data_IF_504161771542
#
_entry.id   IF_504161771542
#
_cell.length_a   1.000
_cell.length_b   1.000
_cell.length_c   1.000
_cell.angle_alpha   90.00
_cell.angle_beta   90.00
_cell.angle_gamma   90.00
#
_symmetry.space_group_name_H-M   'P 1'
#
loop_
_entity.id
_entity.type
_entity.pdbx_description
1 polymer ?
#
# COMPACT_ATOMS: atom_id res chain seq x y z
N UNK A 1 -47.59 1.56 -58.35
CA UNK A 1 -46.51 2.02 -57.69
C UNK A 1 -46.73 2.10 -55.94
N UNK A 2 -46.36 1.03 -55.19
CA UNK A 2 -46.14 0.79 -53.73
C UNK A 2 -44.71 1.06 -54.06
N UNK A 3 -44.94 2.22 -52.37
CA UNK A 3 -43.93 2.72 -51.94
C UNK A 3 -43.63 1.99 -50.65
N UNK A 4 -42.62 0.61 -50.24
CA UNK A 4 -42.09 0.05 -49.40
C UNK A 4 -41.77 1.46 -48.14
N UNK A 5 -42.06 1.74 -47.47
CA UNK A 5 -41.38 2.62 -46.44
C UNK A 5 -40.95 0.95 -44.57
N UNK A 6 -39.28 1.05 -45.59
CA UNK A 6 -38.54 0.70 -44.67
C UNK A 6 -37.81 1.53 -43.28
N UNK A 7 -39.04 0.48 -41.96
CA UNK A 7 -38.60 1.00 -40.80
C UNK A 7 -37.21 0.82 -39.97
N UNK A 8 -36.58 1.33 -40.18
CA UNK A 8 -35.07 1.05 -39.24
C UNK A 8 -35.27 1.30 -38.19
N UNK A 9 -35.13 0.13 -37.07
CA UNK A 9 -35.59 -0.11 -35.92
C UNK A 9 -34.15 -0.11 -35.31
N UNK A 10 -33.90 1.17 -34.83
CA UNK A 10 -32.94 1.33 -33.62
C UNK A 10 -32.96 0.60 -32.67
N UNK A 11 -32.30 -0.49 -32.13
CA UNK A 11 -31.95 -0.58 -31.02
C UNK A 11 -30.78 0.05 -30.51
N UNK A 12 -31.23 0.20 -29.02
CA UNK A 12 -30.03 1.19 -28.62
C UNK A 12 -29.17 0.04 -27.53
N UNK A 13 -27.93 0.37 -28.68
CA UNK A 13 -26.62 -0.85 -27.93
C UNK A 13 -26.50 -0.01 -26.82
N UNK A 14 -27.24 -0.92 -25.85
CA UNK A 14 -27.00 -0.33 -24.02
C UNK A 14 -24.99 -0.50 -23.69
N UNK A 15 -24.69 0.53 -24.02
CA UNK A 15 -23.43 0.07 -23.22
C UNK A 15 -23.50 -0.72 -21.95
N UNK A 16 -23.26 -1.65 -21.83
CA UNK A 16 -23.07 -2.16 -19.81
C UNK A 16 -22.52 -1.50 -19.47
N UNK A 17 -22.54 -0.81 -17.93
CA UNK A 17 -21.77 0.23 -17.49
C UNK A 17 -21.01 -1.08 -16.99
N UNK A 18 -19.10 -1.06 -17.05
CA UNK A 18 -18.92 -2.10 -16.18
C UNK A 18 -18.24 -1.64 -15.36
N UNK A 19 -19.22 -2.83 -14.49
CA UNK A 19 -18.85 -3.07 -12.70
C UNK A 19 -17.57 -2.26 -12.46
N UNK A 20 -17.53 -1.31 -11.55
CA UNK A 20 -16.13 -0.46 -11.05
C UNK A 20 -16.22 -0.14 -9.70
N UNK A 21 -14.57 -0.74 -9.32
CA UNK A 21 -15.29 -0.38 -7.73
C UNK A 21 -13.27 0.54 -7.08
N UNK A 22 -13.75 1.39 -6.00
CA UNK A 22 -12.84 2.59 -6.10
C UNK A 22 -12.53 1.92 -4.60
N UNK A 23 -10.80 2.16 -4.61
CA UNK A 23 -10.16 1.39 -3.11
C UNK A 23 -9.32 2.42 -3.09
N UNK A 24 -8.95 2.80 -1.87
CA UNK A 24 -8.00 3.67 -1.04
C UNK A 24 -7.68 2.53 -0.34
N UNK A 25 -5.70 2.79 -0.71
CA UNK A 25 -5.04 1.51 -0.82
C UNK A 25 -3.63 2.05 0.05
N UNK A 26 -3.19 1.76 1.18
CA UNK A 26 -1.68 2.11 1.69
C UNK A 26 -0.62 1.91 0.99
N UNK A 27 -0.02 2.86 0.96
CA UNK A 27 1.18 2.98 0.02
C UNK A 27 2.56 1.64 -0.38
N UNK A 28 2.22 1.07 0.81
CA UNK A 28 3.23 -0.13 0.55
C UNK A 28 2.32 -1.53 -0.36
N UNK A 29 1.29 -1.38 -0.38
CA UNK A 29 0.87 -2.55 -1.12
C UNK A 29 0.71 -2.26 -2.66
N UNK A 30 1.04 -1.21 -2.95
CA UNK A 30 0.86 -0.93 -4.42
C UNK A 30 1.24 -2.05 -5.63
N UNK A 31 1.62 -2.14 -5.35
CA UNK A 31 3.05 -3.62 -6.63
C UNK A 31 1.63 -4.83 -6.38
N UNK A 32 1.63 -5.20 -4.92
CA UNK A 32 0.92 -6.36 -5.02
C UNK A 32 -0.62 -6.29 -5.27
N UNK A 33 -1.39 -4.81 -5.12
CA UNK A 33 -2.98 -4.14 -5.40
C UNK A 33 -2.67 -4.54 -6.88
N UNK A 34 -1.55 -3.99 -7.52
CA UNK A 34 -1.88 -3.45 -8.85
C UNK A 34 -1.55 -4.80 -9.75
N UNK A 35 -1.28 -5.94 -8.93
CA UNK A 35 -1.22 -7.52 -9.63
C UNK A 35 -2.62 -8.14 -9.19
N UNK A 36 -2.94 -7.94 -8.03
CA UNK A 36 -4.44 -8.52 -7.64
C UNK A 36 -5.37 -7.73 -8.53
N UNK A 37 -5.27 -6.49 -8.77
CA UNK A 37 -6.59 -5.67 -9.30
C UNK A 37 -6.53 -6.25 -10.87
N UNK A 38 -5.59 -6.82 -11.86
CA UNK A 38 -5.37 -7.08 -13.10
C UNK A 38 -5.68 -8.28 -13.05
N UNK A 39 -5.01 -9.42 -12.26
CA UNK A 39 -5.39 -10.88 -12.06
C UNK A 39 -7.02 -10.82 -11.74
N UNK A 40 -8.12 -10.22 -11.31
CA UNK A 40 -9.10 -10.27 -10.58
C UNK A 40 -10.06 -9.38 -11.96
N UNK A 41 -9.64 -8.57 -12.21
CA UNK A 41 -10.21 -8.06 -13.59
C UNK A 41 -10.36 -9.23 -14.81
N UNK A 42 -9.22 -9.68 -15.45
CA UNK A 42 -9.02 -10.66 -16.19
C UNK A 42 -10.43 -11.57 -15.95
N UNK A 43 -10.34 -12.10 -14.64
CA UNK A 43 -11.34 -13.00 -14.15
C UNK A 43 -12.66 -12.74 -14.01
N UNK A 44 -13.04 -11.61 -14.03
CA UNK A 44 -14.64 -11.26 -13.37
C UNK A 44 -14.95 -10.20 -14.48
N UNK A 45 -14.02 -9.34 -15.19
CA UNK A 45 -14.75 -8.11 -15.97
C UNK A 45 -14.79 -7.39 -15.01
N UNK A 46 -14.66 -7.10 -14.04
CA UNK A 46 -14.68 -6.37 -12.55
C UNK A 46 -13.86 -4.99 -12.76
N UNK A 47 -13.60 -3.96 -12.83
CA UNK A 47 -12.41 -2.68 -12.90
C UNK A 47 -12.53 -2.24 -11.57
N UNK A 48 -10.83 -2.41 -11.06
CA UNK A 48 -10.21 -2.63 -9.92
C UNK A 48 -9.53 -0.86 -9.59
N UNK A 49 -9.86 -0.10 -9.00
CA UNK A 49 -8.99 1.57 -9.53
C UNK A 49 -8.59 1.43 -7.85
N UNK A 50 -7.11 1.65 -7.67
CA UNK A 50 -6.81 1.70 -6.81
C UNK A 50 -5.78 3.40 -6.12
N UNK A 51 -6.12 4.10 -5.23
CA UNK A 51 -5.99 5.40 -4.79
C UNK A 51 -5.07 5.16 -4.19
N UNK A 52 -3.73 5.96 -4.12
CA UNK A 52 -2.62 5.46 -3.12
C UNK A 52 -1.73 6.29 -2.06
N UNK A 53 -1.49 6.40 -1.01
CA UNK A 53 -0.89 7.43 -0.06
C UNK A 53 -0.97 6.45 1.23
N UNK A 54 -0.67 7.34 2.17
CA UNK A 54 -0.44 7.15 3.48
C UNK A 54 -1.40 6.57 4.14
N UNK A 55 -1.32 5.72 5.22
CA UNK A 55 -2.96 5.16 5.77
C UNK A 55 -3.46 6.21 6.61
N UNK A 56 -3.04 6.87 6.85
CA UNK A 56 -4.00 8.19 8.04
C UNK A 56 -4.19 9.21 6.52
N UNK A 57 -3.68 9.71 5.58
CA UNK A 57 -4.43 10.75 4.36
C UNK A 57 -5.24 9.73 4.01
N UNK A 58 -5.33 9.05 3.36
CA UNK A 58 -6.55 7.72 2.99
C UNK A 58 -7.72 8.05 4.39
N UNK A 59 -7.28 7.76 5.42
CA UNK A 59 -8.69 7.80 6.21
C UNK A 59 -9.24 9.00 6.51
N UNK A 60 -8.16 10.12 6.60
CA UNK A 60 -8.75 11.58 6.99
C UNK A 60 -10.03 11.88 5.00
N UNK A 61 -9.31 11.15 3.77
CA UNK A 61 -9.79 11.57 2.71
C UNK A 61 -11.58 11.13 2.37
N UNK A 62 -11.78 9.70 3.49
CA UNK A 62 -12.61 8.91 3.57
C UNK A 62 -13.68 8.94 4.75
N UNK A 63 -12.80 9.73 5.49
CA UNK A 63 -14.36 10.76 6.67
C UNK A 63 -14.25 11.89 6.25
N UNK A 64 -13.66 12.87 4.85
CA UNK A 64 -14.14 13.98 4.55
C UNK A 64 -14.66 13.28 3.07
N UNK A 65 -15.51 12.09 2.84
CA UNK A 65 -16.52 11.74 2.25
C UNK A 65 -15.91 11.84 1.16
N UNK A 66 -14.66 11.22 0.73
CA UNK A 66 -14.09 10.71 -0.85
C UNK A 66 -14.70 9.23 -0.93
N UNK A 67 -14.86 9.05 -2.33
CA UNK A 67 -16.45 7.72 -2.76
C UNK A 67 -15.14 6.47 -2.79
N UNK A 68 -15.18 6.16 -2.21
CA UNK A 68 -14.17 4.80 -2.10
C UNK A 68 -14.91 4.17 -1.60
N UNK A 69 -14.70 2.68 -2.42
CA UNK A 69 -15.64 1.53 -1.72
C UNK A 69 -15.07 0.43 -0.98
N UNK A 70 -13.83 0.27 -1.05
CA UNK A 70 -12.78 -0.53 0.09
C UNK A 70 -12.03 0.65 0.83
N UNK A 71 -11.37 0.34 1.73
CA UNK A 71 -10.05 0.77 2.22
C UNK A 71 -8.95 -0.46 2.93
N UNK A 72 -8.10 -0.50 2.21
CA UNK A 72 -6.53 -1.58 2.30
C UNK A 72 -6.12 -0.53 3.33
N UNK A 73 -6.43 -0.63 4.55
CA UNK A 73 -4.84 0.11 5.93
C UNK A 73 -4.13 -0.74 6.01
N UNK A 74 -2.71 -0.43 5.88
CA UNK A 74 -1.50 -0.52 6.44
C UNK A 74 -1.34 -0.77 8.18
N UNK A 75 -2.37 -0.40 8.98
CA UNK A 75 -2.94 -0.77 10.76
C UNK A 75 -3.89 -1.47 10.40
N UNK A 76 -4.42 -1.51 11.91
CA UNK A 76 -5.61 -2.18 11.98
C UNK A 76 -6.62 -0.87 12.75
N UNK A 77 -5.73 0.17 13.33
CA UNK A 77 -6.50 1.17 14.60
C UNK A 77 -7.53 1.88 13.40
N UNK A 78 -6.98 2.52 12.07
CA UNK A 78 -8.48 3.06 11.40
C UNK A 78 -9.11 2.60 10.98
N UNK A 79 -9.25 1.60 10.47
CA UNK A 79 -10.03 0.54 10.09
C UNK A 79 -11.28 0.15 11.34
N UNK A 80 -10.92 0.07 12.41
CA UNK A 80 -11.56 -0.71 13.70
C UNK A 80 -12.68 1.15 13.93
N UNK A 81 -11.70 2.25 13.27
CA UNK A 81 -12.22 3.40 14.26
C UNK A 81 -13.70 3.57 13.37
N UNK A 82 -12.96 3.94 11.93
CA UNK A 82 -14.19 3.89 10.79
C UNK A 82 -15.40 3.00 10.92
N UNK A 83 -15.19 1.77 11.60
CA UNK A 83 -16.06 1.03 12.08
C UNK A 83 -17.07 1.41 13.08
N UNK A 84 -16.36 1.47 14.26
CA UNK A 84 -16.95 2.26 15.41
C UNK A 84 -17.66 3.62 15.05
N UNK A 85 -17.39 4.25 14.44
CA UNK A 85 -18.37 5.55 13.27
C UNK A 85 -19.15 5.23 12.45
N UNK A 86 -19.16 3.94 12.62
CA UNK A 86 -20.42 3.23 11.95
C UNK A 86 -20.47 3.77 10.09
N UNK A 87 -19.23 4.41 9.62
CA UNK A 87 -18.75 4.58 7.95
C UNK A 87 -18.37 3.51 7.84
N UNK A 88 -17.61 2.01 8.31
CA UNK A 88 -17.37 0.84 7.67
C UNK A 88 -18.91 -0.14 8.07
N UNK A 89 -18.23 -1.64 7.43
CA UNK A 89 -18.34 -2.78 8.05
C UNK A 89 -17.51 -3.36 8.72
N UNK A 90 -17.62 -4.43 9.50
CA UNK A 90 -16.43 -5.12 10.53
C UNK A 90 -14.60 -5.38 9.47
N UNK A 91 -13.95 -4.70 10.21
CA UNK A 91 -12.62 -4.84 9.69
C UNK A 91 -12.07 -6.24 9.45
N UNK A 92 -11.43 -6.84 8.47
CA UNK A 92 -10.57 -8.05 8.52
C UNK A 92 -8.77 -7.44 8.26
N UNK A 93 -8.38 -8.71 8.74
CA UNK A 93 -6.85 -8.81 8.26
C UNK A 93 -6.67 -9.69 6.85
N UNK A 94 -6.21 -8.50 6.09
CA UNK A 94 -5.98 -9.12 4.67
C UNK A 94 -4.05 -9.62 4.65
N UNK A 95 -3.07 -8.33 5.17
CA UNK A 95 -1.83 -9.28 5.11
C UNK A 95 -0.68 -8.56 6.49
N UNK A 96 0.34 -9.04 6.26
CA UNK A 96 1.25 -8.94 7.44
C UNK A 96 2.67 -8.15 6.74
N UNK A 97 3.22 -7.17 7.02
CA UNK A 97 4.27 -6.49 6.44
C UNK A 97 5.67 -6.64 7.29
N UNK A 98 6.64 -6.09 6.59
CA UNK A 98 7.79 -5.92 7.86
C UNK A 98 8.49 -4.93 6.97
N UNK A 99 9.26 -4.00 8.11
CA UNK A 99 9.52 -3.01 7.34
C UNK A 99 11.37 -3.31 7.10
N UNK A 100 11.90 -2.99 6.22
CA UNK A 100 13.08 -2.66 6.37
C UNK A 100 14.04 -1.36 6.11
N UNK A 101 15.39 -1.93 6.05
CA UNK A 101 16.41 -0.49 5.77
C UNK A 101 16.88 -1.17 4.18
N UNK A 102 16.77 -0.01 3.25
CA UNK A 102 17.13 -0.16 2.04
C UNK A 102 18.02 0.92 1.79
N UNK A 103 19.08 0.23 0.65
CA UNK A 103 19.89 1.62 0.10
C UNK A 103 20.64 1.27 -1.32
N UNK A 104 20.28 1.78 -2.45
CA UNK A 104 20.74 1.92 -3.68
C UNK A 104 22.45 1.29 -3.66
N UNK A 105 23.28 1.70 -2.81
CA UNK A 105 24.86 1.25 -2.26
C UNK A 105 24.57 -0.15 -2.00
N UNK A 106 25.58 -0.64 -2.46
CA UNK A 106 25.40 -2.26 -2.25
C UNK A 106 26.37 -2.45 -0.97
N UNK A 107 27.45 -1.51 -0.88
CA UNK A 107 27.95 -1.57 -0.16
C UNK A 107 27.62 -1.39 1.35
N UNK A 108 26.48 -0.42 1.41
CA UNK A 108 25.87 -0.22 2.64
C UNK A 108 25.28 -1.66 3.58
N UNK A 109 25.26 -2.67 2.52
CA UNK A 109 24.89 -4.04 3.43
C UNK A 109 25.91 -5.26 3.67
N UNK A 110 27.06 -4.28 3.98
CA UNK A 110 28.39 -5.08 4.03
C UNK A 110 28.66 -5.08 6.00
N UNK A 111 27.92 -3.94 6.39
CA UNK A 111 27.98 -4.07 7.49
C UNK A 111 26.87 -5.38 8.23
N UNK A 112 27.46 -5.26 9.64
CA UNK A 112 27.26 -6.93 10.23
C UNK A 112 25.24 -6.59 10.14
N UNK A 113 25.18 -5.32 10.86
CA UNK A 113 23.32 -5.15 11.06
C UNK A 113 23.08 -3.82 10.72
N UNK A 114 22.00 -3.35 10.68
CA UNK A 114 21.67 -2.34 9.89
C UNK A 114 21.67 -0.53 10.87
N UNK A 115 21.71 -1.05 12.15
CA UNK A 115 22.56 -0.35 13.15
C UNK A 115 24.24 0.00 12.83
N UNK A 116 24.60 -0.59 12.86
CA UNK A 116 25.98 -0.37 12.48
C UNK A 116 26.04 0.28 10.55
N UNK A 117 25.52 0.10 9.99
CA UNK A 117 25.14 1.11 8.31
C UNK A 117 25.03 1.85 8.96
N UNK A 118 24.34 2.41 9.83
CA UNK A 118 23.75 4.13 10.05
C UNK A 118 24.40 4.73 10.83
N UNK A 119 25.60 4.30 11.23
CA UNK A 119 26.61 4.65 12.07
C UNK A 119 27.71 5.10 11.30
N UNK A 120 27.85 4.67 10.28
CA UNK A 120 28.61 5.17 9.09
C UNK A 120 28.48 6.67 9.08
N UNK A 121 29.51 7.04 8.75
CA UNK A 121 29.59 8.43 8.68
C UNK A 121 29.71 9.37 7.42
N UNK A 122 29.47 8.37 6.70
CA UNK A 122 29.38 9.07 4.53
C UNK A 122 27.82 8.25 4.87
N UNK A 123 27.06 7.90 5.60
CA UNK A 123 25.54 8.39 5.49
C UNK A 123 24.82 9.52 6.45
N UNK A 124 24.70 10.55 5.39
CA UNK A 124 23.97 11.68 5.78
C UNK A 124 22.67 11.93 5.91
N UNK A 125 21.81 11.05 4.41
CA UNK A 125 20.63 11.46 4.78
C UNK A 125 19.29 9.94 4.81
N UNK A 126 18.57 10.04 5.56
CA UNK A 126 17.78 8.68 5.35
C UNK A 126 16.34 8.51 5.28
N UNK A 127 15.44 8.12 4.48
CA UNK A 127 14.15 8.89 4.46
C UNK A 127 13.55 8.01 5.09
N UNK A 128 12.11 8.40 5.77
CA UNK A 128 11.37 8.14 6.45
C UNK A 128 10.31 8.34 5.95
N UNK A 129 9.12 7.68 6.27
CA UNK A 129 7.78 7.67 6.34
C UNK A 129 7.30 8.60 7.44
N UNK A 130 6.26 9.29 6.83
CA UNK A 130 5.63 10.37 7.93
C UNK A 130 5.26 9.26 9.17
N UNK A 131 5.78 9.98 10.65
CA UNK A 131 5.99 8.61 11.73
C UNK A 131 4.19 8.74 12.55
N UNK A 132 3.56 9.90 11.89
CA UNK A 132 1.87 9.84 12.79
C UNK A 132 0.77 9.19 11.09
N UNK A 133 1.52 9.34 9.82
CA UNK A 133 0.53 8.91 9.14
C UNK A 133 0.55 7.93 8.59
N UNK A 134 1.72 7.46 8.09
CA UNK A 134 2.35 5.80 7.65
C UNK A 134 2.48 5.13 9.16
N UNK A 135 1.78 3.91 8.79
CA UNK A 135 2.30 2.83 9.63
C UNK A 135 3.76 2.60 9.62
N UNK A 136 4.39 2.14 8.46
CA UNK A 136 5.47 2.25 8.37
C UNK A 136 6.50 3.26 8.94
N UNK A 137 6.34 4.12 8.81
CA UNK A 137 6.85 5.33 9.34
C UNK A 137 6.88 4.86 10.44
N UNK A 138 5.50 5.11 11.34
CA UNK A 138 5.57 4.43 13.24
C UNK A 138 6.38 3.64 13.18
N UNK A 139 6.63 2.37 12.91
CA UNK A 139 7.13 1.56 13.10
C UNK A 139 8.97 1.74 13.02
N UNK A 140 9.36 2.05 12.07
CA UNK A 140 10.74 2.38 11.62
C UNK A 140 11.28 3.55 12.94
N UNK A 141 10.37 4.41 13.40
CA UNK A 141 10.16 5.12 14.71
C UNK A 141 10.68 4.21 16.01
N UNK A 142 9.78 3.68 15.97
CA UNK A 142 10.02 3.02 17.63
C UNK A 142 11.03 1.82 17.21
N UNK A 143 11.19 1.06 15.98
CA UNK A 143 12.36 0.40 15.26
C UNK A 143 13.83 1.03 16.16
N UNK A 144 14.06 2.35 15.47
CA UNK A 144 14.99 3.33 16.02
C UNK A 144 14.73 3.84 17.39
N UNK A 145 14.16 4.31 18.33
CA UNK A 145 13.25 4.66 19.32
C UNK A 145 14.06 2.97 20.38
N UNK A 146 14.07 2.20 20.09
CA UNK A 146 14.33 0.20 20.79
C UNK A 146 15.85 0.29 21.19
N UNK A 147 16.44 0.82 19.70
CA UNK A 147 17.84 1.07 19.80
C UNK A 147 18.65 2.30 20.04
N UNK A 148 18.47 3.06 20.61
CA UNK A 148 18.69 4.53 21.48
C UNK A 148 19.31 5.19 19.81
N UNK A 149 18.75 5.27 18.95
CA UNK A 149 19.30 5.60 17.61
C UNK A 149 17.83 7.17 17.23
N UNK A 150 16.87 7.12 17.78
CA UNK A 150 15.66 7.95 17.27
C UNK A 150 16.45 9.73 17.28
N UNK A 151 16.85 9.82 18.61
CA UNK A 151 17.69 10.87 18.68
C UNK A 151 18.66 11.74 17.93
N UNK A 152 19.74 10.77 18.18
CA UNK A 152 21.04 10.77 17.03
C UNK A 152 20.72 10.64 15.52
N UNK A 153 19.66 10.33 15.22
CA UNK A 153 19.83 10.16 13.87
C UNK A 153 18.58 11.87 13.20
N UNK A 154 18.02 12.37 14.10
CA UNK A 154 17.27 13.43 13.89
C UNK A 154 17.45 14.59 12.33
N UNK A 155 18.70 14.87 12.76
CA UNK A 155 19.46 15.59 11.57
C UNK A 155 19.48 14.92 10.28
N UNK A 156 19.27 14.01 10.32
CA UNK A 156 19.64 12.68 8.71
C UNK A 156 18.43 12.48 8.47
N UNK A 157 17.55 12.37 9.22
CA UNK A 157 16.36 12.04 8.46
C UNK A 157 15.28 13.22 7.80
N UNK A 158 15.05 12.37 6.33
CA UNK A 158 14.08 12.93 5.67
C UNK A 158 13.28 12.77 5.51
N UNK A 159 11.76 13.37 5.98
CA UNK A 159 10.24 12.53 6.09
C UNK A 159 9.81 12.53 4.50
N UNK A 160 9.38 11.50 4.23
CA UNK A 160 8.79 11.03 3.27
C UNK A 160 6.69 11.13 3.61
N UNK A 161 5.73 11.35 2.61
CA UNK A 161 4.74 11.67 2.59
C UNK A 161 4.00 10.47 3.07
N UNK A 162 4.89 9.17 2.25
CA UNK A 162 3.86 7.87 3.04
C UNK A 162 5.85 6.78 2.54
N UNK A 163 5.52 5.33 2.66
CA UNK A 163 6.55 4.42 2.51
C UNK A 163 6.93 4.20 1.64
N UNK A 164 5.93 4.74 0.22
CA UNK A 164 6.86 4.55 -1.50
C UNK A 164 7.26 5.73 -1.60
N UNK A 165 6.99 6.33 -1.14
CA UNK A 165 8.10 7.83 -1.85
C UNK A 165 9.23 7.75 -0.59
N UNK A 166 9.30 7.34 0.95
CA UNK A 166 10.68 7.16 1.44
C UNK A 166 11.34 5.84 0.35
N UNK A 167 10.80 5.15 0.01
CA UNK A 167 12.03 4.39 -1.24
C UNK A 167 12.12 4.58 -2.36
N UNK A 168 10.90 5.89 -3.27
CA UNK A 168 11.65 6.53 -4.06
C UNK A 168 12.74 7.38 -4.14
N UNK A 169 12.66 7.80 -2.76
CA UNK A 169 13.81 8.77 -2.52
C UNK A 169 15.30 8.34 -2.36
N UNK A 170 15.06 6.74 -1.78
CA UNK A 170 16.48 5.83 -1.69
C UNK A 170 16.98 5.49 -3.22
N UNK A 171 15.51 5.16 -3.70
CA UNK A 171 16.09 4.25 -5.01
C UNK A 171 16.66 5.16 -6.39
N UNK A 172 16.54 6.45 -6.09
CA UNK A 172 16.70 7.56 -6.74
C UNK A 172 18.46 8.13 -6.16
N UNK A 173 18.40 7.21 -5.19
CA UNK A 173 20.33 8.38 -4.60
C UNK A 173 19.83 9.53 -4.16
N UNK A 174 18.42 10.16 -4.20
CA UNK A 174 18.20 11.09 -3.19
C UNK A 174 18.71 11.35 -1.92
N UNK A 175 18.81 10.29 -1.19
CA UNK A 175 19.38 10.26 -0.01
C UNK A 175 20.03 8.32 -0.06
N UNK A 176 20.66 8.42 1.26
CA UNK A 176 21.59 7.49 1.24
C UNK A 176 21.06 6.08 1.89
N UNK A 177 20.26 5.79 2.24
CA UNK A 177 19.04 5.02 2.29
C UNK A 177 17.82 4.98 2.99
N UNK A 178 16.76 4.34 2.91
CA UNK A 178 15.63 4.74 3.37
C UNK A 178 14.86 3.29 4.19
N UNK A 179 14.24 3.81 5.33
CA UNK A 179 13.01 2.80 5.84
C UNK A 179 11.80 2.51 4.73
N UNK A 180 11.82 1.04 4.35
CA UNK A 180 11.09 0.80 3.16
C UNK A 180 10.01 -0.59 3.58
N UNK A 181 8.82 -0.68 2.83
CA UNK A 181 8.33 -1.78 2.83
C UNK A 181 9.39 -2.90 2.48
N UNK A 182 9.68 -4.11 2.83
CA UNK A 182 9.63 -5.62 2.10
C UNK A 182 9.15 -5.36 0.82
N UNK A 183 8.00 -5.19 0.60
CA UNK A 183 7.61 -5.70 -0.84
C UNK A 183 8.09 -4.52 -1.82
N UNK A 184 8.56 -3.05 -1.67
CA UNK A 184 9.87 -2.49 -2.64
C UNK A 184 11.02 -3.29 -2.67
N UNK A 185 11.46 -4.44 -2.18
CA UNK A 185 12.49 -5.23 -2.56
C UNK A 185 12.39 -6.09 -3.50
N UNK A 186 11.77 -6.34 -3.99
CA UNK A 186 11.34 -7.34 -4.76
C UNK A 186 10.79 -6.66 -6.33
N UNK A 187 10.17 -5.51 -6.21
CA UNK A 187 10.83 -4.82 -7.49
C UNK A 187 11.65 -4.42 -8.45
N UNK A 188 11.60 -3.73 -9.28
CA UNK A 188 12.72 -4.02 -10.39
C UNK A 188 13.96 -2.83 -9.89
N UNK A 189 13.58 -1.84 -9.35
CA UNK A 189 14.48 -0.91 -9.17
C UNK A 189 14.90 -1.36 -7.69
N UNK A 190 13.94 -2.25 -6.36
CA UNK A 190 14.31 -2.91 -5.34
C UNK A 190 16.00 -3.90 -5.14
N UNK A 191 15.51 -5.01 -6.17
CA UNK A 191 16.75 -5.53 -6.57
C UNK A 191 18.23 -5.02 -7.39
N UNK A 192 17.82 -3.79 -7.45
CA UNK A 192 19.24 -3.10 -7.81
C UNK A 192 19.71 -2.47 -6.62
N UNK A 193 19.54 -2.48 -5.39
CA UNK A 193 20.13 -1.73 -4.52
C UNK A 193 20.02 -3.40 -3.34
N UNK A 194 20.38 -3.31 -1.95
CA UNK A 194 20.59 -3.75 -0.62
C UNK A 194 19.24 -3.62 0.28
N UNK A 195 19.21 -4.62 1.49
CA UNK A 195 18.76 -4.22 2.41
C UNK A 195 18.84 -4.87 3.51
N UNK A 196 18.50 -4.79 4.87
CA UNK A 196 18.32 -5.08 6.08
C UNK A 196 17.19 -5.33 6.57
N UNK A 197 16.43 -6.62 7.03
CA UNK A 197 15.27 -6.72 7.91
C UNK A 197 15.55 -5.86 9.18
N UNK A 198 14.08 -5.56 9.49
CA UNK A 198 14.08 -4.22 10.75
C UNK A 198 13.16 -5.41 11.54
N UNK A 199 14.34 -6.11 12.20
CA UNK A 199 13.31 -6.99 13.37
C UNK A 199 12.66 -6.64 14.65
N UNK A 200 12.87 -5.20 14.71
CA UNK A 200 13.33 -4.41 16.04
C UNK A 200 11.64 -3.63 15.99
N UNK A 201 11.78 -3.79 14.49
CA UNK A 201 10.28 -2.91 14.19
C UNK A 201 8.81 -4.04 14.27
N UNK A 202 8.20 -3.84 15.21
CA UNK A 202 6.68 -4.03 15.34
C UNK A 202 6.31 -5.21 14.49
N UNK A 203 5.50 -6.34 13.83
CA UNK A 203 5.15 -6.48 13.00
C UNK A 203 3.81 -5.34 12.48
N UNK A 204 3.54 -5.37 11.39
CA UNK A 204 2.67 -4.41 10.76
C UNK A 204 1.48 -4.91 10.44
N UNK A 205 0.66 -5.12 11.04
CA UNK A 205 -0.29 -5.92 10.92
C UNK A 205 -1.87 -4.93 9.82
N UNK A 206 -2.07 -5.22 8.97
CA UNK A 206 -2.99 -4.53 8.13
C UNK A 206 -4.36 -4.98 7.41
N UNK A 207 -5.01 -4.58 8.20
CA UNK A 207 -6.71 -4.17 8.16
C UNK A 207 -7.09 -3.61 7.35
N UNK A 208 -8.16 -4.27 6.10
CA UNK A 208 -9.44 -3.82 5.39
C UNK A 208 -10.43 -3.71 5.43
N UNK A 209 -11.60 -2.41 5.23
CA UNK A 209 -13.37 -2.57 5.72
C UNK A 209 -13.58 -1.77 4.68
N UNK A 210 -14.82 -2.27 4.11
CA UNK A 210 -15.59 -2.25 3.02
C UNK A 210 -16.54 -1.02 3.68
N UNK A 211 -16.88 0.06 2.63
CA UNK A 211 -16.98 1.48 2.91
C UNK A 211 -19.04 1.34 3.06
N UNK A 212 -19.40 1.94 3.82
CA UNK A 212 -21.54 1.50 3.78
C UNK A 212 -21.71 2.72 3.06
N UNK A 213 -20.84 3.23 2.10
CA UNK A 213 -21.29 4.30 1.41
C UNK A 213 -21.30 4.08 -0.17
N UNK A 214 -20.26 2.81 -0.45
CA UNK A 214 -20.54 2.28 -1.48
C UNK A 214 -21.95 1.57 -2.43
N UNK A 215 -22.08 1.75 -3.49
CA UNK A 215 -23.28 2.05 -4.26
C UNK A 215 -23.07 0.59 -5.05
N UNK A 216 -21.66 -0.14 -4.78
CA UNK A 216 -21.49 -0.90 -5.71
C UNK A 216 -21.20 -2.61 -5.16
N UNK A 217 -21.77 -2.78 -3.69
CA UNK A 217 -21.84 -3.52 -2.86
C UNK A 217 -21.61 -5.44 -3.52
N UNK A 218 -22.08 -5.14 -4.43
CA UNK A 218 -21.78 -6.86 -4.97
C UNK A 218 -20.36 -7.15 -5.44
N UNK A 219 -19.78 -6.07 -6.44
CA UNK A 219 -18.50 -5.99 -6.64
C UNK A 219 -17.30 -6.04 -6.00
N UNK A 220 -17.65 -5.42 -4.46
CA UNK A 220 -16.52 -5.30 -3.80
C UNK A 220 -16.34 -6.22 -2.98
N UNK A 221 -17.69 -6.98 -2.27
CA UNK A 221 -17.96 -8.11 -2.10
C UNK A 221 -16.78 -9.40 -2.46
N UNK A 222 -17.22 -9.46 -3.54
CA UNK A 222 -16.18 -10.01 -4.71
C UNK A 222 -14.45 -10.02 -4.69
N UNK A 223 -14.32 -8.22 -4.63
CA UNK A 223 -13.34 -8.69 -4.48
C UNK A 223 -12.56 -8.50 -3.22
N UNK A 224 -13.35 -8.59 -1.95
CA UNK A 224 -12.99 -8.80 -0.61
C UNK A 224 -12.88 -10.28 -0.49
N UNK A 225 -13.51 -11.36 -0.96
CA UNK A 225 -13.17 -12.78 -1.03
C UNK A 225 -12.14 -13.29 -2.29
N UNK A 226 -12.02 -12.50 -3.08
CA UNK A 226 -10.86 -12.58 -4.08
C UNK A 226 -9.29 -12.02 -3.05
N UNK A 227 -9.34 -11.39 -2.64
CA UNK A 227 -8.35 -10.70 -1.50
C UNK A 227 -8.23 -12.02 -0.80
N UNK A 228 -8.96 -13.00 -0.18
CA UNK A 228 -8.59 -14.48 0.90
C UNK A 228 -8.49 -15.28 -0.42
N UNK A 229 -8.43 -15.20 -1.33
CA UNK A 229 -8.06 -16.66 -2.33
C UNK A 229 -6.34 -16.96 -2.58
N UNK A 230 -6.42 -17.98 -2.94
CA UNK A 230 -5.08 -18.81 -2.96
C UNK A 230 -4.32 -18.10 -3.87
N UNK A 231 -4.93 -17.50 -5.08
CA UNK A 231 -3.77 -16.74 -6.37
C UNK A 231 -4.06 -15.09 -5.40
N UNK A 232 -4.19 -14.71 -4.91
CA UNK A 232 -4.09 -13.54 -3.92
C UNK A 232 -3.13 -14.03 -2.98
N UNK A 233 -3.35 -14.73 -1.96
CA UNK A 233 -2.36 -15.64 -1.30
C UNK A 233 -0.64 -15.49 -1.70
N UNK A 234 -0.82 -15.85 -2.99
CA UNK A 234 0.43 -16.20 -3.53
C UNK A 234 1.15 -14.79 -4.29
N UNK A 235 0.17 -14.00 -4.57
CA UNK A 235 0.90 -12.73 -5.11
C UNK A 235 1.11 -12.24 -4.01
N UNK A 236 0.31 -11.94 -2.56
CA UNK A 236 1.03 -11.54 -1.13
C UNK A 236 2.30 -12.39 -0.64
N UNK A 237 2.53 -13.10 -1.27
CA UNK A 237 3.98 -14.19 -0.45
C UNK A 237 4.96 -13.11 -1.47
N UNK A 238 4.40 -13.38 -2.67
CA UNK A 238 5.32 -13.28 -3.62
C UNK A 238 6.64 -11.41 -3.33
N UNK A 239 5.46 -10.92 -2.77
CA UNK A 239 5.72 -9.39 -2.55
C UNK A 239 5.99 -9.19 -0.93
N UNK A 240 6.21 -10.60 -0.57
CA UNK A 240 6.73 -10.55 0.88
C UNK A 240 5.83 -10.30 2.43
N UNK A 241 4.66 -10.67 1.95
CA UNK A 241 3.78 -9.94 3.02
C UNK A 241 3.17 -11.59 3.45
N UNK A 242 2.94 -11.63 4.65
CA UNK A 242 2.58 -13.12 5.22
C UNK A 242 1.01 -12.57 5.83
#
# INVERSE_FOLDING_TARGET
MLIGVAVFIFTPNQAIAQDKISVAVAANFISAFKEMAADFETKTKIKVEGTFSSTGNLYSQIINGAPYDLFLSADEERPAKLNKDGVSDTPFIYAKGQAVLWSANKDFCQAKTWQDALKNEQIKKIAIANTQTAPYGTAAKKALEKVGMWDKLQTKLINAQDIAQSFQYASTSAVDAGFCAMSATVSTEGKKGCFFVINEAPEIIQSACLLKRTTNRAAVEKFVEYLGSPAAKEIKVKYGYR
#
